data_IF_143813022396
#
_entry.id   IF_143813022396
#
_cell.length_a   1.000
_cell.length_b   1.000
_cell.length_c   1.000
_cell.angle_alpha   90.00
_cell.angle_beta   90.00
_cell.angle_gamma   90.00
#
_symmetry.space_group_name_H-M   'P 1'
#
loop_
_entity.id
_entity.type
_entity.pdbx_description
1 polymer ?
#
# COMPACT_ATOMS: atom_id res chain seq x y z
N UNK A 1 5.95 15.40 -6.43
CA UNK A 1 4.60 15.31 -5.57
C UNK A 1 3.49 15.33 -6.47
N UNK A 2 2.90 14.38 -5.57
CA UNK A 2 1.80 13.47 -6.49
C UNK A 2 0.36 14.40 -5.70
N UNK A 3 -0.53 15.16 -6.72
CA UNK A 3 -1.16 15.90 -5.81
C UNK A 3 -2.50 15.02 -6.04
N UNK A 4 -2.90 13.86 -4.50
CA UNK A 4 -4.07 12.99 -4.21
C UNK A 4 -4.96 14.14 -3.78
N UNK A 5 -6.13 14.14 -4.64
CA UNK A 5 -7.57 15.22 -3.78
C UNK A 5 -8.11 14.58 -3.17
N UNK A 6 -7.75 14.82 -2.20
CA UNK A 6 -7.91 14.09 -0.39
C UNK A 6 -9.65 14.52 -0.08
N UNK A 7 -10.11 15.68 -0.99
CA UNK A 7 -11.52 16.32 -0.27
C UNK A 7 -12.51 15.24 -1.11
N UNK A 8 -11.78 14.33 -2.12
CA UNK A 8 -12.48 13.04 -2.76
C UNK A 8 -12.37 11.87 -2.31
N UNK A 9 -11.64 11.65 -1.34
CA UNK A 9 -11.67 10.92 -0.44
C UNK A 9 -12.17 10.50 1.14
N UNK A 10 -12.90 9.63 1.08
CA UNK A 10 -13.83 9.56 2.55
C UNK A 10 -13.17 10.08 3.79
N UNK A 11 -13.39 10.77 4.48
CA UNK A 11 -12.77 11.66 5.33
C UNK A 11 -12.55 10.56 6.82
N UNK A 12 -13.22 9.45 6.63
CA UNK A 12 -12.64 8.32 7.40
C UNK A 12 -11.42 7.53 7.09
N UNK A 13 -10.92 7.95 5.89
CA UNK A 13 -9.67 7.24 5.43
C UNK A 13 -8.68 7.81 5.09
N UNK A 14 -8.91 9.29 5.53
CA UNK A 14 -8.04 10.44 5.61
C UNK A 14 -6.84 10.14 6.48
N UNK A 15 -6.77 9.07 7.34
CA UNK A 15 -5.27 8.70 7.60
C UNK A 15 -4.17 7.80 6.78
N UNK A 16 -5.04 7.57 6.04
CA UNK A 16 -4.03 6.88 4.76
C UNK A 16 -2.80 7.64 4.14
N UNK A 17 -2.82 9.29 4.29
CA UNK A 17 -2.44 10.15 3.73
C UNK A 17 -1.15 10.26 4.08
N UNK A 18 -0.76 10.63 5.25
CA UNK A 18 0.98 10.32 5.05
C UNK A 18 1.74 9.15 4.49
N UNK A 19 0.97 7.71 4.02
CA UNK A 19 1.81 6.86 3.83
C UNK A 19 1.59 6.82 2.10
N UNK A 20 0.41 7.34 1.94
CA UNK A 20 0.33 7.85 0.15
C UNK A 20 1.04 8.75 -0.42
N UNK A 21 1.01 9.92 0.47
CA UNK A 21 1.77 11.02 0.03
C UNK A 21 3.54 10.55 0.04
N UNK A 22 4.05 9.83 1.03
CA UNK A 22 5.36 9.35 1.27
C UNK A 22 5.85 7.97 0.17
N UNK A 23 4.67 6.99 -0.16
CA UNK A 23 5.42 6.09 -0.77
C UNK A 23 4.67 6.45 -2.34
N UNK A 24 3.99 7.11 -2.74
CA UNK A 24 3.58 7.68 -3.92
C UNK A 24 2.38 6.30 -4.61
N UNK A 25 3.24 6.02 -6.25
CA UNK A 25 2.53 5.45 -6.81
C UNK A 25 3.16 3.78 -7.13
N UNK A 26 2.63 3.21 -6.04
CA UNK A 26 2.96 1.64 -5.45
C UNK A 26 2.10 0.50 -6.71
N UNK A 27 1.65 0.72 -7.10
CA UNK A 27 0.78 -0.37 -7.90
C UNK A 27 1.59 -0.70 -9.48
N UNK A 28 2.62 0.07 -9.50
CA UNK A 28 3.51 -0.35 -10.86
C UNK A 28 4.46 -0.83 -9.89
N UNK A 29 5.19 -1.85 -10.38
CA UNK A 29 6.10 -2.64 -10.16
C UNK A 29 6.95 -2.30 -11.38
N UNK A 30 7.95 -1.61 -10.98
CA UNK A 30 9.12 -0.41 -11.87
C UNK A 30 10.55 -1.82 -12.18
N UNK A 31 11.06 -1.66 -13.55
CA UNK A 31 11.88 -2.65 -14.00
C UNK A 31 13.47 -2.30 -13.50
N UNK A 32 14.03 -2.87 -12.80
CA UNK A 32 15.31 -2.53 -12.66
C UNK A 32 16.38 -2.59 -13.38
N UNK A 33 16.87 -2.14 -14.27
CA UNK A 33 17.71 -2.76 -15.25
C UNK A 33 19.74 -2.98 -14.26
N UNK A 34 19.47 -2.69 -13.31
CA UNK A 34 20.91 -2.93 -12.58
C UNK A 34 21.24 -4.44 -11.30
N UNK A 35 19.44 -4.79 -11.33
CA UNK A 35 19.09 -5.88 -11.07
C UNK A 35 18.34 -7.14 -11.95
N UNK A 36 18.03 -6.94 -13.32
CA UNK A 36 17.36 -7.32 -14.05
C UNK A 36 16.42 -7.98 -14.01
N UNK A 37 15.74 -7.13 -12.52
CA UNK A 37 14.41 -7.83 -12.72
C UNK A 37 13.44 -6.48 -11.87
N UNK A 38 11.95 -6.70 -12.19
CA UNK A 38 10.85 -5.90 -11.78
C UNK A 38 10.84 -6.14 -10.09
N UNK A 39 11.33 -4.86 -9.44
CA UNK A 39 11.38 -5.30 -8.17
C UNK A 39 10.47 -4.20 -7.61
N UNK A 40 9.71 -5.16 -6.56
CA UNK A 40 8.54 -4.49 -5.66
C UNK A 40 8.99 -3.10 -4.64
N UNK A 41 7.92 -2.37 -4.67
CA UNK A 41 7.98 -1.24 -3.97
C UNK A 41 8.69 -1.46 -2.47
N UNK A 42 7.90 -2.12 -1.45
CA UNK A 42 8.65 -2.73 -0.49
C UNK A 42 10.45 -3.32 -0.46
N UNK A 43 11.30 -3.58 -1.40
CA UNK A 43 11.99 -3.94 -1.33
C UNK A 43 13.13 -2.46 -1.56
N UNK A 44 12.71 -1.34 -2.39
CA UNK A 44 13.24 -0.37 -2.07
C UNK A 44 13.01 0.95 -1.78
N UNK A 45 11.74 0.51 -0.82
CA UNK A 45 11.20 1.72 0.33
C UNK A 45 12.12 1.68 1.25
N UNK A 46 12.16 3.50 2.00
CA UNK A 46 12.78 3.69 3.26
C UNK A 46 12.44 3.29 4.38
N UNK A 47 13.51 3.06 5.46
CA UNK A 47 12.22 2.63 6.99
C UNK A 47 11.56 3.48 6.90
N UNK A 48 11.72 4.95 6.94
CA UNK A 48 10.69 5.81 7.11
C UNK A 48 9.41 5.34 6.33
N UNK A 49 9.19 4.87 5.17
CA UNK A 49 8.20 4.49 4.04
C UNK A 49 7.32 3.58 4.90
N UNK A 50 8.54 2.46 4.97
CA UNK A 50 7.75 0.85 6.01
C UNK A 50 7.14 1.14 7.10
N UNK A 51 7.34 2.01 7.94
CA UNK A 51 6.86 2.58 9.14
C UNK A 51 5.48 3.05 8.75
N UNK A 52 6.05 4.08 7.63
CA UNK A 52 4.26 4.71 7.64
C UNK A 52 3.65 3.88 7.44
N UNK A 53 4.04 2.87 6.28
CA UNK A 53 2.58 1.58 5.61
C UNK A 53 2.19 0.62 6.90
N UNK A 54 3.44 0.19 7.60
CA UNK A 54 3.34 -0.24 8.90
C UNK A 54 1.64 0.37 9.95
N UNK A 55 2.23 1.63 10.06
CA UNK A 55 1.20 2.36 11.00
C UNK A 55 0.15 2.57 10.19
N UNK A 56 0.00 2.37 9.21
CA UNK A 56 -1.38 2.83 7.68
C UNK A 56 -2.22 1.23 8.34
N UNK A 57 -1.17 0.24 7.83
CA UNK A 57 -1.67 -0.83 8.08
C UNK A 57 -2.62 -1.51 9.07
N UNK A 58 -2.03 -1.24 10.28
CA UNK A 58 -2.35 -1.29 11.68
C UNK A 58 -3.77 -0.43 12.14
N UNK A 59 -3.90 0.92 11.27
CA UNK A 59 -5.23 1.56 11.21
C UNK A 59 -6.03 1.05 11.00
N UNK A 60 -5.58 0.04 9.21
CA UNK A 60 -7.10 -0.31 8.87
C UNK A 60 -7.41 -1.64 9.58
N UNK A 61 -6.29 -2.70 10.01
CA UNK A 61 -6.74 -4.06 11.11
C UNK A 61 -7.46 -3.11 11.95
N UNK A 62 -7.27 -2.46 13.01
CA UNK A 62 -8.26 -1.66 13.80
C UNK A 62 -9.02 -1.32 14.26
N UNK A 63 -9.71 -0.67 12.86
CA UNK A 63 -10.89 -0.37 12.49
C UNK A 63 -11.53 -1.05 11.85
N UNK A 64 -11.28 -2.20 11.77
CA UNK A 64 -11.99 -3.14 10.49
C UNK A 64 -12.21 -2.56 9.11
N UNK A 65 -11.53 -1.41 8.53
CA UNK A 65 -12.00 -0.39 7.27
C UNK A 65 -11.64 -1.17 5.83
N UNK A 66 -10.93 -2.37 6.00
CA UNK A 66 -10.51 -3.05 4.93
C UNK A 66 -11.51 -2.89 3.59
N UNK A 67 -12.28 -3.91 3.99
CA UNK A 67 -13.68 -4.13 3.28
C UNK A 67 -14.70 -2.63 2.58
N UNK A 68 -14.40 -1.80 3.75
CA UNK A 68 -15.44 -0.54 3.11
C UNK A 68 -14.31 0.38 2.65
N UNK A 69 -12.88 0.30 2.81
CA UNK A 69 -12.23 0.72 1.58
C UNK A 69 -12.09 0.24 0.09
N UNK A 70 -12.17 -0.71 -0.13
CA UNK A 70 -12.57 -1.60 -1.17
C UNK A 70 -13.55 -1.63 -1.88
N UNK A 71 -14.96 -1.70 -1.54
CA UNK A 71 -15.90 -1.05 -1.70
C UNK A 71 -16.35 0.09 -2.33
N UNK A 72 -15.86 1.12 -1.43
CA UNK A 72 -15.43 2.78 -1.78
C UNK A 72 -14.49 2.56 -3.34
N UNK A 73 -13.21 1.76 -3.32
CA UNK A 73 -12.42 1.63 -4.40
C UNK A 73 -13.26 1.25 -5.89
N UNK A 74 -14.16 0.23 -5.83
CA UNK A 74 -14.70 -0.47 -6.60
C UNK A 74 -15.93 0.35 -6.81
N UNK A 75 -16.41 1.18 -6.72
CA UNK A 75 -17.90 1.87 -6.61
C UNK A 75 -17.72 2.70 -8.01
N UNK A 76 -18.71 2.08 -9.14
CA UNK A 76 -18.60 2.83 -10.12
C UNK A 76 -19.20 4.13 -10.16
N UNK A 77 -20.22 4.34 -9.22
CA UNK A 77 -20.48 5.72 -8.77
C UNK A 77 -19.09 7.12 -8.83
N UNK A 78 -17.81 5.92 -8.52
CA UNK A 78 -16.73 7.22 -8.43
C UNK A 78 -15.91 7.11 -8.87
N UNK A 79 -15.91 6.45 -10.54
CA UNK A 79 -14.83 6.38 -11.29
C UNK A 79 -15.11 7.51 -11.99
N UNK A 80 -14.99 8.39 -11.32
CA UNK A 80 -15.38 10.18 -12.51
C UNK A 80 -13.58 10.35 -12.52
N UNK A 81 -12.72 11.25 -13.22
CA UNK A 81 -11.52 10.83 -13.72
C UNK A 81 -11.08 11.77 -12.42
N UNK A 82 -11.25 12.57 -11.71
CA UNK A 82 -10.98 13.62 -10.70
C UNK A 82 -10.83 12.50 -9.00
N UNK A 83 -11.19 11.42 -9.30
CA UNK A 83 -11.56 10.47 -8.27
C UNK A 83 -10.66 9.12 -8.79
N UNK A 84 -10.37 8.78 -9.92
CA UNK A 84 -9.55 7.61 -10.29
C UNK A 84 -7.80 7.77 -9.75
N UNK A 85 -7.69 8.89 -9.49
CA UNK A 85 -6.36 9.13 -9.27
C UNK A 85 -6.36 8.58 -7.67
N UNK A 86 -7.31 9.56 -6.60
CA UNK A 86 -7.32 9.20 -5.48
C UNK A 86 -7.23 7.41 -5.22
N UNK A 87 -8.69 6.65 -6.00
CA UNK A 87 -8.51 5.39 -5.62
C UNK A 87 -7.41 4.69 -6.10
N UNK A 88 -6.44 4.88 -7.50
CA UNK A 88 -5.22 4.23 -7.93
C UNK A 88 -4.21 4.34 -6.49
N UNK A 89 -4.06 5.38 -5.92
CA UNK A 89 -3.45 5.45 -4.83
C UNK A 89 -3.78 4.99 -3.39
N UNK A 90 -5.24 4.91 -3.23
CA UNK A 90 -5.42 4.04 -1.90
C UNK A 90 -5.58 2.77 -2.01
N UNK A 91 -5.76 2.37 -3.70
CA UNK A 91 -5.20 0.82 -3.93
C UNK A 91 -3.88 0.16 -3.94
N UNK A 92 -3.26 0.97 -4.39
CA UNK A 92 -1.92 0.70 -3.51
C UNK A 92 -1.01 0.82 -2.84
N UNK A 93 -2.07 1.01 -1.81
CA UNK A 93 -1.56 1.00 -0.08
C UNK A 93 -2.06 -0.44 0.19
N UNK A 94 -3.39 -0.69 0.09
CA UNK A 94 -3.95 -1.96 0.53
C UNK A 94 -3.07 -2.84 -0.08
N UNK A 95 -2.71 -2.55 -1.44
CA UNK A 95 -1.45 -3.90 -2.36
C UNK A 95 -0.11 -3.66 -1.58
N UNK A 96 0.37 -2.92 -1.02
CA UNK A 96 1.45 -2.97 -0.07
C UNK A 96 0.90 -3.56 1.15
N UNK A 97 0.19 -3.13 1.78
CA UNK A 97 -0.20 -4.30 3.12
C UNK A 97 -0.82 -5.78 2.86
N UNK A 98 -0.93 -5.92 1.63
CA UNK A 98 -0.67 -7.64 1.22
C UNK A 98 0.62 -7.97 1.03
N UNK A 99 1.95 -6.95 0.43
CA UNK A 99 2.98 -7.58 0.28
C UNK A 99 3.77 -7.35 1.86
N UNK A 100 3.33 -6.42 2.10
CA UNK A 100 3.84 -6.87 3.92
C UNK A 100 3.54 -8.07 4.63
N UNK A 101 2.31 -8.74 4.35
CA UNK A 101 1.86 -10.46 4.74
C UNK A 101 2.79 -11.40 4.00
N UNK A 102 3.11 -10.97 2.85
CA UNK A 102 3.25 -11.95 1.60
C UNK A 102 5.07 -12.41 2.40
N UNK A 103 5.45 -11.01 2.43
CA UNK A 103 7.12 -11.00 3.08
C UNK A 103 7.32 -11.39 4.55
N UNK A 104 6.36 -11.53 5.39
CA UNK A 104 6.34 -12.17 6.95
C UNK A 104 6.57 -13.35 6.89
N UNK A 105 6.50 -13.65 5.61
CA UNK A 105 6.47 -15.62 5.45
C UNK A 105 8.04 -15.86 4.40
N UNK A 106 9.27 -15.39 4.65
CA UNK A 106 10.19 -15.63 4.59
C UNK A 106 11.07 -15.75 5.29
N UNK A 107 10.68 -15.11 7.03
CA UNK A 107 11.33 -15.39 7.55
C UNK A 107 11.07 -16.50 8.54
N UNK A 108 11.27 -18.10 7.91
CA UNK A 108 11.59 -19.04 8.40
C UNK A 108 12.85 -19.47 8.60
N UNK A 109 13.75 -19.16 8.54
CA UNK A 109 14.99 -19.68 9.41
C UNK A 109 14.41 -20.10 10.54
N UNK A 110 13.92 -21.97 10.15
CA UNK A 110 14.46 -22.59 11.69
C UNK A 110 15.32 -23.39 11.38
N UNK A 111 16.08 -23.75 11.48
CA UNK A 111 17.48 -24.38 11.38
C UNK A 111 16.32 -26.07 12.25
N UNK A 112 16.39 -26.74 11.08
CA UNK A 112 16.30 -28.05 11.37
C UNK A 112 17.38 -28.90 11.32
N UNK A 113 18.52 -28.59 11.74
CA UNK A 113 19.42 -29.37 11.85
C UNK A 113 19.31 -30.02 13.27
N UNK A 114 18.80 -31.50 13.37
CA UNK A 114 19.63 -32.67 14.00
C UNK A 114 19.04 -33.80 13.60
N UNK A 115 20.01 -34.66 13.52
CA UNK A 115 20.10 -36.08 13.54
C UNK A 115 18.94 -36.93 12.80
#
# INVERSE_FOLDING_TARGET
MTVVRWDRVPSEFHYLREAVEACGETRVTLYDPTVGRHVSFIETASDEQLDLIRSAKHQVERREDRLQIEEWCENPAQKRPSVLTAIWYVQGMLFLFDQLDGHQFEVFDDDFDDD
#
